data_IF_956021373447
#
_entry.id   IF_956021373447
#
_cell.length_a   1.000
_cell.length_b   1.000
_cell.length_c   1.000
_cell.angle_alpha   90.00
_cell.angle_beta   90.00
_cell.angle_gamma   90.00
#
_symmetry.space_group_name_H-M   'P 1'
#
loop_
_entity.id
_entity.type
_entity.pdbx_description
1 polymer ?
#
# COMPACT_ATOMS: atom_id res chain seq x y z
N UNK A 1 -36.15 -72.16 -18.76
CA UNK A 1 -35.17 -70.78 -17.96
C UNK A 1 -34.27 -70.57 -18.43
N UNK A 2 -33.30 -69.81 -18.65
CA UNK A 2 -33.31 -68.48 -18.04
C UNK A 2 -32.71 -67.45 -18.59
N UNK A 3 -33.30 -66.28 -18.15
CA UNK A 3 -32.46 -64.54 -17.75
C UNK A 3 -32.21 -63.95 -19.19
N UNK A 4 -32.60 -62.90 -19.47
CA UNK A 4 -32.46 -62.30 -20.22
C UNK A 4 -31.40 -61.23 -19.48
N UNK A 5 -30.09 -61.17 -20.35
CA UNK A 5 -29.34 -60.09 -20.18
C UNK A 5 -29.70 -58.31 -20.42
N UNK A 6 -30.19 -57.38 -19.70
CA UNK A 6 -30.44 -56.17 -19.49
C UNK A 6 -29.67 -55.60 -19.28
N UNK A 7 -28.67 -55.35 -20.77
CA UNK A 7 -27.32 -54.41 -20.81
C UNK A 7 -27.97 -53.06 -20.72
N UNK A 8 -27.74 -52.23 -19.84
CA UNK A 8 -27.94 -51.06 -19.10
C UNK A 8 -27.65 -50.31 -20.42
N UNK A 9 -28.62 -49.46 -20.73
CA UNK A 9 -28.83 -48.07 -21.62
C UNK A 9 -27.81 -46.82 -21.00
N UNK A 10 -26.70 -46.68 -21.40
CA UNK A 10 -26.07 -45.70 -20.66
C UNK A 10 -26.61 -44.65 -20.88
N UNK A 11 -26.96 -44.04 -19.85
CA UNK A 11 -27.59 -42.93 -20.22
C UNK A 11 -26.99 -42.03 -20.36
N UNK A 12 -27.15 -41.45 -21.78
CA UNK A 12 -26.65 -40.77 -22.93
C UNK A 12 -26.82 -38.61 -21.99
N UNK A 13 -26.79 -38.06 -21.10
CA UNK A 13 -27.03 -37.31 -20.13
C UNK A 13 -26.48 -36.12 -21.35
N UNK A 14 -26.84 -36.27 -22.35
CA UNK A 14 -26.62 -34.44 -23.08
C UNK A 14 -27.09 -33.18 -22.58
N UNK A 15 -26.67 -32.91 -21.87
CA UNK A 15 -27.51 -31.57 -21.09
C UNK A 15 -26.97 -30.06 -22.15
N UNK A 16 -27.70 -29.89 -22.33
CA UNK A 16 -26.99 -28.68 -23.52
C UNK A 16 -27.38 -27.72 -22.97
N UNK A 17 -26.55 -26.86 -22.08
CA UNK A 17 -26.76 -25.94 -20.93
C UNK A 17 -26.56 -24.25 -22.13
N UNK A 18 -27.46 -23.75 -21.75
CA UNK A 18 -27.40 -22.65 -22.83
C UNK A 18 -25.67 -21.87 -21.83
N UNK A 19 -25.22 -21.14 -23.23
CA UNK A 19 -23.81 -20.65 -22.82
C UNK A 19 -24.03 -19.71 -21.73
N UNK A 20 -24.73 -18.50 -21.54
CA UNK A 20 -24.66 -18.00 -20.85
C UNK A 20 -24.93 -18.55 -19.04
N UNK A 21 -25.49 -19.81 -18.97
CA UNK A 21 -25.96 -20.35 -17.81
C UNK A 21 -23.91 -20.98 -17.59
N UNK A 22 -23.63 -21.34 -18.55
CA UNK A 22 -22.14 -21.81 -17.75
C UNK A 22 -21.53 -21.13 -17.59
N UNK A 23 -21.48 -19.30 -18.45
CA UNK A 23 -20.87 -18.49 -17.88
C UNK A 23 -20.87 -18.13 -15.97
N UNK A 24 -22.01 -18.17 -15.83
CA UNK A 24 -22.69 -17.67 -14.80
C UNK A 24 -22.60 -18.30 -13.48
N UNK A 25 -22.53 -19.75 -14.05
CA UNK A 25 -22.06 -21.52 -13.05
C UNK A 25 -20.60 -20.63 -12.69
N UNK A 26 -20.10 -20.69 -13.76
CA UNK A 26 -18.11 -20.66 -13.46
C UNK A 26 -18.02 -19.26 -12.65
N UNK A 27 -18.56 -17.76 -12.77
CA UNK A 27 -18.40 -16.52 -12.03
C UNK A 27 -18.94 -17.34 -10.65
N UNK A 28 -19.96 -17.57 -10.34
CA UNK A 28 -19.95 -17.54 -8.72
C UNK A 28 -19.14 -18.99 -8.37
N UNK A 29 -18.82 -20.10 -9.28
CA UNK A 29 -17.88 -20.87 -8.58
C UNK A 29 -16.56 -20.33 -8.39
N UNK A 30 -16.11 -19.14 -9.09
CA UNK A 30 -15.05 -18.53 -8.83
C UNK A 30 -15.57 -18.03 -7.93
N UNK A 31 -16.14 -16.68 -7.40
CA UNK A 31 -16.25 -15.69 -5.96
C UNK A 31 -16.28 -17.10 -4.68
N UNK A 32 -17.20 -18.51 -5.08
CA UNK A 32 -17.15 -18.62 -3.89
C UNK A 32 -16.25 -19.34 -3.46
N UNK A 33 -15.07 -19.75 -4.31
CA UNK A 33 -13.99 -19.96 -4.21
C UNK A 33 -13.09 -19.13 -3.36
N UNK A 34 -13.24 -17.70 -4.09
CA UNK A 34 -12.40 -16.85 -3.60
C UNK A 34 -12.96 -16.56 -1.81
N UNK A 35 -14.01 -16.67 -1.50
CA UNK A 35 -14.87 -16.51 -0.75
C UNK A 35 -13.93 -17.54 0.42
N UNK A 36 -13.73 -18.75 0.50
CA UNK A 36 -13.64 -19.84 0.88
C UNK A 36 -12.30 -19.46 1.26
N UNK A 37 -11.11 -19.41 0.09
CA UNK A 37 -9.76 -18.96 0.35
C UNK A 37 -9.67 -17.78 1.20
N UNK A 38 -10.42 -16.94 1.39
CA UNK A 38 -10.58 -15.45 2.23
C UNK A 38 -10.60 -16.07 3.62
N UNK A 39 -11.54 -16.58 3.42
CA UNK A 39 -12.28 -16.78 5.01
C UNK A 39 -11.27 -17.98 5.57
N UNK A 40 -10.14 -19.17 4.83
CA UNK A 40 -9.02 -19.87 5.30
C UNK A 40 -7.68 -19.28 5.82
N UNK A 41 -8.08 -17.39 5.54
CA UNK A 41 -7.16 -16.92 6.57
C UNK A 41 -7.93 -16.56 7.84
N UNK A 42 -8.70 -16.11 7.60
CA UNK A 42 -9.32 -15.56 8.86
C UNK A 42 -9.87 -16.66 9.94
N UNK A 43 -10.44 -17.71 9.83
CA UNK A 43 -11.01 -18.63 10.09
C UNK A 43 -10.19 -19.59 10.81
N UNK A 44 -10.20 -19.92 12.29
CA UNK A 44 -9.41 -20.69 12.84
C UNK A 44 -9.89 -22.51 13.42
N UNK A 45 -10.11 -23.31 12.12
CA UNK A 45 -10.75 -24.28 11.98
C UNK A 45 -9.84 -25.25 11.33
N UNK A 46 -9.69 -26.75 11.72
CA UNK A 46 -9.36 -27.64 11.24
C UNK A 46 -8.91 -27.65 9.51
N UNK A 47 -10.22 -28.11 9.64
CA UNK A 47 -10.40 -27.81 7.59
C UNK A 47 -9.81 -26.66 6.92
N UNK A 48 -9.69 -25.39 7.88
CA UNK A 48 -9.33 -24.15 7.18
C UNK A 48 -7.93 -24.18 7.41
N UNK A 49 -7.58 -24.11 8.48
CA UNK A 49 -5.66 -24.00 8.66
C UNK A 49 -4.87 -25.18 7.72
N UNK A 50 -5.42 -26.21 7.17
CA UNK A 50 -5.13 -27.38 6.54
C UNK A 50 -5.38 -26.63 4.96
N UNK A 51 -6.47 -25.88 4.65
CA UNK A 51 -6.26 -24.99 3.37
C UNK A 51 -5.52 -23.96 3.10
N UNK A 52 -5.43 -23.46 4.34
CA UNK A 52 -4.19 -22.28 4.51
C UNK A 52 -2.83 -22.53 4.48
N UNK A 53 -2.14 -23.65 4.56
CA UNK A 53 -1.16 -24.47 5.47
C UNK A 53 -0.69 -24.46 3.54
N UNK A 54 -1.69 -25.30 2.81
CA UNK A 54 -1.40 -25.63 1.47
C UNK A 54 -1.58 -24.71 0.54
N UNK A 55 -2.56 -23.52 0.69
CA UNK A 55 -2.04 -22.16 -0.14
C UNK A 55 -0.66 -21.53 0.31
N UNK A 56 -0.05 -21.55 1.66
CA UNK A 56 0.54 -20.96 1.82
C UNK A 56 2.10 -21.84 1.26
N UNK A 57 1.59 -22.83 1.36
CA UNK A 57 2.78 -23.72 0.74
C UNK A 57 3.09 -23.23 -0.78
N UNK A 58 2.34 -23.82 -1.10
CA UNK A 58 2.33 -23.08 -2.63
C UNK A 58 2.57 -22.10 -3.03
N UNK A 59 1.84 -20.66 -2.57
CA UNK A 59 1.69 -19.27 -3.01
C UNK A 59 2.70 -18.55 -1.91
N UNK A 60 3.18 -19.18 -0.76
CA UNK A 60 4.13 -18.31 0.14
C UNK A 60 3.28 -17.11 0.50
N UNK A 61 3.70 -15.66 0.92
CA UNK A 61 3.02 -15.12 1.27
C UNK A 61 2.34 -14.38 0.36
N UNK A 62 2.55 -15.06 -0.91
CA UNK A 62 1.15 -13.92 -1.62
C UNK A 62 0.14 -14.87 -2.18
N UNK A 63 -0.15 -15.79 -1.56
CA UNK A 63 -1.05 -16.15 -1.43
C UNK A 63 -2.29 -15.87 -0.86
N UNK A 64 -2.26 -14.84 -0.37
CA UNK A 64 -3.27 -13.71 0.51
C UNK A 64 -3.53 -12.84 -0.49
N UNK A 65 -3.14 -12.47 -1.88
CA UNK A 65 -3.87 -12.16 -3.05
C UNK A 65 -4.20 -13.11 -3.96
N UNK A 66 -4.36 -14.40 -3.81
CA UNK A 66 -4.64 -15.44 -4.11
C UNK A 66 -6.33 -15.35 -4.54
N UNK A 67 -7.30 -14.92 -3.47
CA UNK A 67 -8.19 -14.32 -3.20
C UNK A 67 -8.82 -13.45 -4.78
N UNK A 68 -7.92 -12.29 -4.51
CA UNK A 68 -8.29 -11.24 -5.44
C UNK A 68 -8.73 -11.62 -6.89
N UNK A 69 -7.43 -12.51 -7.20
CA UNK A 69 -7.29 -13.19 -8.62
C UNK A 69 -8.95 -13.95 -8.81
N UNK A 70 -9.11 -14.62 -8.18
CA UNK A 70 -10.67 -15.11 -8.55
C UNK A 70 -11.47 -14.78 -8.28
N UNK A 71 -11.82 -13.34 -7.53
CA UNK A 71 -12.84 -12.63 -7.48
C UNK A 71 -12.79 -11.74 -8.81
N UNK A 72 -11.91 -11.58 -9.44
CA UNK A 72 -11.42 -10.95 -10.73
C UNK A 72 -11.93 -11.63 -11.63
N UNK A 73 -11.62 -13.26 -12.13
CA UNK A 73 -12.43 -13.60 -12.25
C UNK A 73 -13.43 -14.11 -12.61
N UNK A 74 -14.18 -14.49 -11.53
CA UNK A 74 -15.39 -14.14 -11.15
C UNK A 74 -16.31 -13.03 -11.81
N UNK A 75 -15.90 -11.99 -11.69
CA UNK A 75 -16.32 -10.90 -12.22
C UNK A 75 -16.37 -10.72 -13.68
N UNK A 76 -15.56 -11.36 -14.28
CA UNK A 76 -15.16 -12.15 -15.55
C UNK A 76 -16.28 -12.19 -16.54
N UNK A 77 -16.51 -13.45 -15.82
CA UNK A 77 -17.65 -14.47 -16.22
C UNK A 77 -18.92 -13.83 -16.02
N UNK A 78 -19.06 -13.40 -15.11
CA UNK A 78 -20.49 -12.37 -15.15
C UNK A 78 -21.05 -11.48 -16.19
N UNK A 79 -19.79 -10.67 -16.88
CA UNK A 79 -20.24 -9.92 -18.05
C UNK A 79 -21.03 -8.79 -17.34
N UNK A 80 -20.41 -8.44 -15.86
CA UNK A 80 -21.36 -6.97 -15.72
C UNK A 80 -20.57 -5.79 -16.32
N UNK A 81 -21.55 -4.95 -16.18
CA UNK A 81 -21.13 -3.20 -17.19
C UNK A 81 -20.18 -2.88 -16.08
N UNK A 82 -19.66 -3.61 -15.35
CA UNK A 82 -18.41 -2.77 -14.22
C UNK A 82 -17.14 -2.65 -14.78
N UNK A 83 -16.63 -1.97 -14.14
CA UNK A 83 -15.11 -1.61 -14.80
C UNK A 83 -14.50 -3.12 -14.03
N UNK A 84 -14.06 -3.93 -13.37
CA UNK A 84 -13.72 -5.05 -12.70
C UNK A 84 -14.02 -5.93 -13.61
N UNK A 85 -14.92 -6.01 -14.52
CA UNK A 85 -15.45 -6.89 -15.25
C UNK A 85 -14.88 -7.46 -16.92
N UNK A 86 -13.70 -6.12 -16.96
CA UNK A 86 -13.03 -5.50 -18.13
C UNK A 86 -12.30 -7.14 -18.25
N UNK A 87 -12.44 -7.92 -19.14
CA UNK A 87 -10.99 -8.88 -19.40
C UNK A 87 -9.37 -8.50 -18.99
N UNK A 88 -9.36 -6.97 -19.21
CA UNK A 88 -8.12 -6.43 -19.16
C UNK A 88 -7.68 -6.45 -17.80
N UNK A 89 -8.76 -6.70 -16.79
CA UNK A 89 -8.43 -6.11 -15.51
C UNK A 89 -7.88 -7.50 -14.75
N UNK A 90 -8.72 -8.81 -15.16
CA UNK A 90 -8.68 -9.95 -14.27
C UNK A 90 -7.69 -10.69 -14.85
N UNK A 91 -7.37 -10.60 -16.42
CA UNK A 91 -6.00 -11.21 -17.39
C UNK A 91 -4.75 -10.47 -16.76
N UNK A 92 -4.79 -9.18 -16.47
CA UNK A 92 -3.48 -8.21 -16.16
C UNK A 92 -3.30 -8.60 -14.67
N UNK A 93 -3.67 -8.58 -14.20
CA UNK A 93 -3.82 -8.80 -12.42
C UNK A 93 -3.39 -10.05 -12.54
N UNK A 94 -3.84 -11.19 -13.26
CA UNK A 94 -3.00 -12.62 -13.03
C UNK A 94 -1.57 -12.65 -13.35
N UNK A 95 -1.14 -11.71 -14.85
CA UNK A 95 0.15 -11.30 -14.99
C UNK A 95 0.62 -11.02 -14.15
N UNK A 96 0.49 -9.75 -13.60
CA UNK A 96 1.19 -9.20 -12.29
C UNK A 96 1.16 -10.28 -11.23
N UNK A 97 0.53 -11.39 -10.82
CA UNK A 97 0.73 -12.43 -10.02
C UNK A 97 1.73 -13.16 -10.02
N UNK A 98 1.10 -13.90 -11.52
CA UNK A 98 2.56 -14.66 -11.32
C UNK A 98 4.08 -14.48 -12.34
N UNK A 99 3.75 -13.08 -12.07
CA UNK A 99 5.03 -12.43 -12.46
C UNK A 99 5.84 -11.90 -11.05
N UNK A 100 5.14 -11.47 -10.21
CA UNK A 100 5.21 -11.12 -9.09
C UNK A 100 5.93 -12.65 -8.21
N UNK A 101 5.02 -13.52 -8.05
CA UNK A 101 5.04 -14.70 -7.70
C UNK A 101 6.41 -15.92 -8.13
N UNK A 102 6.63 -15.67 -9.60
CA UNK A 102 7.84 -15.85 -10.26
C UNK A 102 9.47 -15.28 -9.46
N UNK A 103 9.24 -14.05 -9.55
CA UNK A 103 10.16 -12.73 -9.16
C UNK A 103 10.68 -13.09 -8.17
N UNK A 104 9.95 -12.91 -6.55
CA UNK A 104 10.60 -13.48 -5.57
C UNK A 104 10.30 -14.80 -5.19
N UNK A 105 10.33 -15.96 -6.39
CA UNK A 105 10.40 -17.06 -6.15
C UNK A 105 9.34 -17.68 -4.85
N UNK A 106 8.28 -17.63 -4.60
CA UNK A 106 7.34 -17.31 -3.81
C UNK A 106 6.80 -19.01 -3.62
N UNK A 107 6.73 -19.80 -2.24
CA UNK A 107 6.19 -20.76 -2.49
C UNK A 107 6.92 -22.27 -3.64
N UNK A 108 5.96 -23.17 -3.60
CA UNK A 108 6.51 -23.97 -4.27
C UNK A 108 6.62 -23.99 -6.26
N UNK A 109 5.06 -23.07 -6.27
CA UNK A 109 5.18 -22.75 -7.38
C UNK A 109 5.90 -21.89 -8.15
N UNK A 110 6.09 -20.14 -7.02
CA UNK A 110 7.41 -19.10 -7.41
C UNK A 110 8.44 -20.05 -7.89
N UNK A 111 9.18 -20.87 -6.93
CA UNK A 111 10.23 -21.36 -7.04
C UNK A 111 10.46 -22.41 -8.34
N UNK A 112 9.51 -23.20 -8.73
CA UNK A 112 9.46 -23.94 -9.80
C UNK A 112 9.36 -23.01 -11.32
N UNK A 113 8.59 -22.24 -11.49
CA UNK A 113 8.34 -20.88 -12.46
C UNK A 113 9.64 -20.48 -12.76
N UNK A 114 10.72 -20.36 -11.71
CA UNK A 114 11.40 -19.26 -11.75
C UNK A 114 12.53 -20.40 -12.53
N UNK A 115 12.52 -21.81 -11.89
CA UNK A 115 13.65 -22.58 -11.66
C UNK A 115 13.47 -23.05 -13.57
N UNK A 116 12.48 -23.08 -13.86
CA UNK A 116 11.93 -23.50 -15.33
C UNK A 116 12.51 -22.77 -16.42
N UNK A 117 12.59 -21.59 -16.02
CA UNK A 117 12.72 -20.77 -16.99
C UNK A 117 14.09 -19.68 -17.07
N UNK A 118 14.91 -20.47 -15.51
CA UNK A 118 16.05 -19.66 -15.38
C UNK A 118 17.05 -20.95 -15.88
N UNK A 119 17.05 -22.39 -15.78
CA UNK A 119 17.22 -23.51 -16.80
C UNK A 119 17.71 -23.23 -18.40
N UNK A 120 16.35 -21.99 -18.96
CA UNK A 120 16.66 -21.41 -20.48
C UNK A 120 17.49 -20.44 -20.74
N UNK A 121 17.04 -19.37 -19.68
CA UNK A 121 17.96 -17.99 -19.89
C UNK A 121 18.36 -17.22 -19.10
N UNK A 122 19.42 -18.54 -17.96
CA UNK A 122 20.03 -18.15 -16.85
C UNK A 122 19.23 -17.25 -16.03
N UNK A 123 19.49 -17.27 -14.68
CA UNK A 123 19.02 -16.75 -13.38
C UNK A 123 18.65 -14.88 -13.67
N UNK A 124 19.29 -15.03 -14.18
CA UNK A 124 19.24 -12.92 -14.34
C UNK A 124 18.68 -12.50 -15.72
N UNK A 125 18.80 -12.97 -16.77
CA UNK A 125 17.69 -13.29 -17.79
C UNK A 125 16.10 -13.42 -16.81
N UNK A 126 16.05 -14.36 -16.22
CA UNK A 126 14.59 -14.59 -15.48
C UNK A 126 14.18 -13.54 -14.81
N UNK A 127 15.19 -12.87 -14.15
CA UNK A 127 14.43 -11.88 -13.34
C UNK A 127 14.14 -10.73 -13.60
N UNK A 128 15.09 -10.43 -15.10
CA UNK A 128 14.20 -9.34 -15.89
C UNK A 128 13.34 -9.73 -17.05
N UNK A 129 12.85 -10.94 -17.31
CA UNK A 129 11.80 -11.49 -17.58
C UNK A 129 10.65 -11.67 -16.79
N UNK A 130 10.66 -11.99 -15.56
CA UNK A 130 9.72 -11.47 -14.63
C UNK A 130 9.27 -10.02 -14.38
N UNK A 131 10.80 -8.84 -14.02
CA UNK A 131 10.34 -7.60 -14.23
C UNK A 131 9.34 -6.74 -15.17
N UNK A 132 9.70 -7.44 -16.75
CA UNK A 132 8.96 -6.66 -17.57
C UNK A 132 8.17 -7.50 -17.40
N UNK A 133 7.25 -9.07 -17.26
CA UNK A 133 6.10 -8.98 -16.87
C UNK A 133 5.06 -8.65 -15.85
N UNK A 134 5.93 -8.43 -14.85
CA UNK A 134 5.27 -7.09 -13.98
C UNK A 134 4.83 -6.42 -14.95
N UNK A 135 5.66 -5.22 -15.35
CA UNK A 135 5.50 -3.91 -16.20
C UNK A 135 4.36 -3.70 -17.36
N UNK A 136 4.27 -5.68 -18.15
CA UNK A 136 3.42 -5.44 -19.41
C UNK A 136 2.02 -6.05 -18.40
N UNK A 137 2.25 -6.74 -17.62
CA UNK A 137 0.78 -7.25 -16.48
C UNK A 137 -0.26 -5.96 -15.83
N UNK A 138 1.05 -4.25 -15.65
CA UNK A 138 0.48 -2.99 -15.43
C UNK A 138 -0.33 -2.55 -16.28
N UNK A 139 0.30 -2.61 -17.48
CA UNK A 139 0.24 -1.92 -18.69
C UNK A 139 -1.41 -2.64 -19.15
N UNK A 140 -1.83 -3.69 -19.35
CA UNK A 140 -2.61 -4.61 -19.55
C UNK A 140 -3.90 -4.39 -18.36
N UNK A 141 -3.67 -4.61 -17.03
CA UNK A 141 -4.49 -4.11 -15.98
C UNK A 141 -5.15 -2.85 -16.21
N UNK A 142 -4.27 -1.76 -16.07
CA UNK A 142 -5.15 -0.29 -16.46
C UNK A 142 -5.20 -0.11 -17.79
N UNK A 143 -5.23 -0.69 -18.54
CA UNK A 143 -5.95 -0.54 -20.22
C UNK A 143 -5.37 0.46 -20.34
N UNK A 144 -3.82 0.98 -19.92
CA UNK A 144 -3.38 2.00 -20.21
C UNK A 144 -2.01 2.51 -20.27
N UNK A 145 -1.68 3.73 -21.13
CA UNK A 145 0.07 3.68 -21.74
C UNK A 145 1.03 3.71 -20.77
N UNK A 146 2.28 3.24 -21.11
CA UNK A 146 3.23 3.30 -20.29
C UNK A 146 3.44 4.89 -19.62
N UNK A 147 3.06 5.50 -20.54
CA UNK A 147 3.51 7.12 -20.10
C UNK A 147 2.40 7.51 -19.24
N UNK A 148 1.48 7.33 -19.14
CA UNK A 148 0.36 7.49 -18.01
C UNK A 148 0.58 6.96 -16.96
N UNK A 149 1.13 5.71 -16.88
CA UNK A 149 2.00 4.78 -15.56
C UNK A 149 2.56 5.70 -14.64
N UNK A 150 4.00 6.26 -16.03
CA UNK A 150 5.01 7.16 -15.09
C UNK A 150 4.15 8.24 -14.93
N UNK A 151 3.50 9.25 -15.53
CA UNK A 151 2.85 10.01 -14.80
C UNK A 151 1.71 9.94 -13.58
N UNK A 152 1.36 8.64 -13.64
CA UNK A 152 0.31 8.57 -12.03
C UNK A 152 1.49 8.46 -11.01
N UNK A 153 2.55 7.24 -11.27
CA UNK A 153 3.84 6.99 -9.98
C UNK A 153 4.67 8.86 -10.19
N UNK A 154 4.35 10.14 -10.87
CA UNK A 154 5.13 10.79 -10.34
C UNK A 154 3.99 11.75 -9.56
N UNK A 155 2.76 11.49 -9.84
CA UNK A 155 1.97 12.16 -9.07
C UNK A 155 1.66 11.50 -7.55
N UNK A 156 1.93 10.47 -7.56
CA UNK A 156 1.41 10.10 -5.88
C UNK A 156 2.76 9.99 -5.64
N UNK A 157 3.45 10.51 -5.74
CA UNK A 157 4.63 11.26 -5.00
C UNK A 157 4.74 12.87 -4.34
N UNK A 158 3.75 13.38 -5.14
CA UNK A 158 3.24 14.78 -4.32
C UNK A 158 2.18 14.28 -3.38
N UNK A 159 1.51 13.47 -3.38
CA UNK A 159 0.26 13.06 -2.58
C UNK A 159 0.93 12.04 -1.55
N UNK A 160 2.20 11.41 -1.44
CA UNK A 160 2.56 10.84 -0.41
C UNK A 160 3.80 11.60 0.76
N UNK A 161 3.69 12.63 0.03
CA UNK A 161 4.44 13.48 0.73
C UNK A 161 3.57 14.74 1.63
N UNK A 162 1.94 14.82 1.21
CA UNK A 162 1.09 15.17 1.92
C UNK A 162 0.46 14.67 2.70
N UNK A 163 0.35 13.42 2.69
CA UNK A 163 0.23 12.11 3.65
C UNK A 163 0.50 11.66 4.53
N UNK A 164 2.55 11.58 4.74
CA UNK A 164 3.01 11.27 5.58
C UNK A 164 3.55 12.89 6.12
N UNK A 165 3.03 13.37 7.13
CA UNK A 165 3.65 14.43 7.65
C UNK A 165 5.16 13.95 8.58
N UNK A 166 6.27 14.66 7.58
CA UNK A 166 7.63 14.45 7.88
C UNK A 166 8.19 14.50 9.28
N UNK A 167 7.05 14.73 10.46
CA UNK A 167 7.01 15.28 11.69
C UNK A 167 7.41 13.98 12.57
N UNK A 168 7.12 12.93 11.99
CA UNK A 168 7.21 11.48 12.38
C UNK A 168 8.70 10.86 12.68
N UNK A 169 9.11 11.50 11.37
CA UNK A 169 10.82 11.13 10.94
C UNK A 169 11.96 12.35 11.16
N UNK A 170 11.24 13.01 12.00
CA UNK A 170 12.43 14.47 12.36
C UNK A 170 12.96 13.65 13.87
N UNK A 171 13.67 12.84 13.95
CA UNK A 171 14.28 12.49 15.10
C UNK A 171 14.65 13.39 16.44
N UNK A 172 13.55 12.72 17.40
CA UNK A 172 13.85 12.84 18.60
C UNK A 172 14.87 12.41 19.01
N UNK A 173 15.92 13.78 18.87
CA UNK A 173 17.49 13.26 19.02
C UNK A 173 18.00 14.23 20.49
N UNK A 174 17.11 15.00 21.30
CA UNK A 174 17.24 15.29 22.24
C UNK A 174 16.97 15.32 23.29
N UNK A 175 16.67 14.19 23.82
CA UNK A 175 16.09 13.36 24.82
C UNK A 175 16.78 12.64 25.89
N UNK A 176 18.21 12.47 25.23
CA UNK A 176 19.38 12.34 26.48
C UNK A 176 20.32 13.06 26.56
N UNK A 177 20.31 14.36 26.19
CA UNK A 177 22.00 15.23 26.14
C UNK A 177 21.54 15.78 27.62
N UNK A 178 20.43 16.17 28.23
CA UNK A 178 20.61 17.57 29.35
C UNK A 178 19.77 16.48 30.81
N UNK A 179 20.12 15.48 30.99
CA UNK A 179 19.92 15.15 32.40
C UNK A 179 20.85 14.88 33.25
N UNK A 180 21.42 16.16 33.98
CA UNK A 180 22.85 16.30 34.63
C UNK A 180 22.59 14.66 35.86
N UNK A 181 23.48 14.01 36.00
CA UNK A 181 23.91 12.91 36.42
C UNK A 181 24.31 13.32 38.11
N UNK A 182 23.13 13.28 38.89
CA UNK A 182 23.33 13.18 40.11
C UNK A 182 23.72 12.31 40.35
N UNK A 183 24.93 12.25 40.84
CA UNK A 183 25.73 11.64 42.13
C UNK A 183 25.31 11.65 43.11
N UNK A 184 24.95 9.74 43.36
CA UNK A 184 24.09 9.58 44.75
C UNK A 184 25.83 9.66 45.91
N UNK A 185 25.45 10.44 46.86
CA UNK A 185 26.70 10.67 47.57
C UNK A 185 26.08 10.90 48.75
N UNK A 186 26.15 10.56 50.24
CA UNK A 186 25.61 10.74 51.38
C UNK A 186 25.58 11.87 51.64
N UNK A 187 24.84 12.79 52.67
CA UNK A 187 25.50 13.47 53.85
C UNK A 187 24.56 14.99 53.89
N UNK A 188 23.86 14.76 54.74
CA UNK A 188 22.93 16.08 55.79
C UNK A 188 22.60 17.28 54.92
N UNK A 189 21.62 17.65 55.61
CA UNK A 189 20.59 18.94 55.18
C UNK A 189 20.76 20.04 55.25
N UNK A 190 19.89 21.30 54.76
CA UNK A 190 18.58 21.40 55.84
C UNK A 190 17.37 21.71 54.98
N UNK A 191 16.37 21.25 55.34
CA UNK A 191 14.73 22.13 54.75
C UNK A 191 14.33 23.06 54.50
N UNK A 192 14.00 23.68 53.45
CA UNK A 192 13.34 24.98 54.01
C UNK A 192 12.61 25.14 52.44
N UNK A 193 11.17 24.61 52.87
CA UNK A 193 10.15 25.36 52.37
C UNK A 193 9.01 25.53 51.41
N UNK A 194 8.31 24.80 50.98
CA UNK A 194 7.28 25.30 49.83
C UNK A 194 6.68 26.00 49.73
N UNK A 195 6.88 26.99 48.57
CA UNK A 195 5.48 28.25 48.63
C UNK A 195 4.85 27.64 47.06
N UNK A 196 3.53 27.48 46.39
CA UNK A 196 3.20 27.84 45.41
C UNK A 196 2.48 28.91 44.75
N UNK A 197 3.09 29.14 43.83
CA UNK A 197 2.46 30.30 43.06
C UNK A 197 2.20 29.63 41.54
N UNK A 198 0.66 29.31 40.66
CA UNK A 198 0.38 29.15 39.90
C UNK A 198 0.70 30.75 39.02
N UNK A 199 1.63 30.50 37.82
CA UNK A 199 0.83 32.01 36.55
C UNK A 199 1.26 31.27 35.47
N UNK A 200 0.36 31.04 34.58
CA UNK A 200 -0.15 31.43 33.04
C UNK A 200 1.02 31.88 32.32
N UNK A 201 1.98 30.71 31.49
CA UNK A 201 3.01 31.39 30.41
C UNK A 201 2.22 31.70 29.37
N UNK A 202 1.20 31.90 28.50
CA UNK A 202 0.61 32.06 27.62
C UNK A 202 0.22 33.13 27.04
N UNK A 203 1.14 34.33 27.33
CA UNK A 203 0.72 35.61 27.12
C UNK A 203 2.26 36.18 26.77
N UNK A 204 3.31 36.00 26.65
CA UNK A 204 4.52 36.57 26.81
C UNK A 204 5.19 36.39 25.43
N UNK A 205 4.58 35.57 24.64
CA UNK A 205 5.35 35.29 23.19
C UNK A 205 4.95 35.88 21.55
N UNK A 206 3.71 35.92 22.27
CA UNK A 206 2.90 36.88 20.77
C UNK A 206 3.32 38.10 20.65
N UNK A 207 4.16 38.64 21.43
CA UNK A 207 4.30 40.50 21.08
C UNK A 207 5.92 40.73 21.35
N UNK A 208 6.39 40.08 20.67
CA UNK A 208 8.14 40.34 20.30
C UNK A 208 8.31 40.75 18.88
N UNK A 209 7.63 40.70 17.58
CA UNK A 209 7.47 41.23 16.08
C UNK A 209 6.04 41.61 15.68
N UNK A 210 5.83 42.58 16.23
CA UNK A 210 4.61 43.19 15.52
C UNK A 210 5.09 44.62 15.22
N UNK A 211 5.37 45.25 13.93
CA UNK A 211 5.78 46.07 13.68
C UNK A 211 4.73 45.82 12.60
N UNK A 212 3.77 46.24 12.10
CA UNK A 212 2.68 46.56 10.93
C UNK A 212 2.78 48.48 11.49
N UNK A 213 3.65 48.84 10.83
CA UNK A 213 3.16 50.24 10.54
C UNK A 213 2.42 50.40 9.16
N UNK A 214 1.23 50.34 9.33
CA UNK A 214 0.18 50.54 7.74
C UNK A 214 -0.26 52.06 8.54
N UNK A 215 0.11 53.06 8.92
CA UNK A 215 -0.79 54.27 8.67
C UNK A 215 0.45 55.94 9.02
N UNK A 216 0.70 55.90 7.46
CA UNK A 216 0.44 57.34 6.78
C UNK A 216 1.99 58.12 7.78
N UNK A 217 3.08 58.29 7.93
CA UNK A 217 4.39 59.11 8.26
C UNK A 217 5.15 58.79 6.65
N UNK A 218 4.62 59.81 5.40
CA UNK A 218 5.17 60.18 4.64
C UNK A 218 6.43 60.94 5.46
N UNK A 219 7.94 60.07 5.09
CA UNK A 219 9.25 60.47 5.14
C UNK A 219 9.74 61.69 4.40
N UNK A 220 9.27 63.16 5.67
CA UNK A 220 10.05 64.19 4.84
C UNK A 220 11.24 64.22 4.93
N UNK A 221 12.24 64.75 4.22
CA UNK A 221 13.61 65.61 4.17
C UNK A 221 13.83 66.38 5.25
N UNK A 222 14.77 66.57 6.42
CA UNK A 222 14.85 67.46 6.87
C UNK A 222 15.37 68.35 6.70
N UNK A 223 15.00 69.88 6.73
CA UNK A 223 15.49 71.59 6.04
C UNK A 223 16.54 71.23 6.21
N UNK A 224 17.42 71.86 5.16
CA UNK A 224 18.96 72.18 4.95
C UNK A 224 19.65 72.93 5.59
N UNK A 225 18.71 73.25 6.53
CA UNK A 225 19.18 74.71 7.46
C UNK A 225 20.03 74.20 8.62
N UNK A 226 20.29 72.94 8.64
CA UNK A 226 21.33 72.00 9.58
C UNK A 226 22.93 72.47 9.11
N UNK A 227 22.83 72.50 7.79
CA UNK A 227 24.02 73.00 7.06
C UNK A 227 24.53 74.10 7.03
N UNK A 228 23.60 75.00 7.39
CA UNK A 228 24.02 76.33 7.02
C UNK A 228 24.71 76.72 8.61
N UNK A 229 25.90 76.51 8.30
CA UNK A 229 26.60 77.62 9.55
C UNK A 229 26.20 78.70 9.33
N UNK A 230 25.71 78.91 10.30
CA UNK A 230 25.67 80.21 11.19
C UNK A 230 26.87 80.37 12.20
N UNK A 231 27.07 81.41 11.65
CA UNK A 231 28.83 81.86 12.62
C UNK A 231 28.83 82.26 13.75
N UNK A 232 29.99 82.08 14.47
CA UNK A 232 30.35 82.06 15.65
C UNK A 232 30.16 83.08 15.97
N UNK A 233 29.84 83.52 17.62
CA UNK A 233 30.32 83.89 18.91
C UNK A 233 30.46 83.07 20.08
#
# INVERSE_FOLDING_TARGET
MAKRGSYGKRLKFRVKLKKKTIYTIFGFGSILLSVFIFLSFIASGPSFEYINSLIRGYFGPFSFFLPIVFILFGFLFFRLKFSLSRPNVAVGFMLVYVSVVMLFRSGYVGAALFQNISDVIRPVGTLLVSLTGIVIGLIVLFDTSLDEILKGIRSTNEILKKLIPVSLFKKKKDFLSNKPMIVKGEGKGPIVISNNIKKDDALISEKLVSNKLSSGLIWEYPPLDLLSEDEGH
#
